data_IF_531404669402
#
_entry.id   IF_531404669402
#
_cell.length_a   1.000
_cell.length_b   1.000
_cell.length_c   1.000
_cell.angle_alpha   90.00
_cell.angle_beta   90.00
_cell.angle_gamma   90.00
#
_symmetry.space_group_name_H-M   'P 1'
#
loop_
_entity.id
_entity.type
_entity.pdbx_description
1 polymer ?
#
# COMPACT_ATOMS: atom_id res chain seq x y z
N UNK A 1 31.03 -0.58 68.02
CA UNK A 1 30.29 -1.50 67.62
C UNK A 1 28.87 -0.89 66.88
N UNK A 2 29.33 -0.56 65.38
CA UNK A 2 28.09 0.40 64.56
C UNK A 2 26.81 -0.60 64.04
N UNK A 3 25.64 -0.81 64.34
CA UNK A 3 25.00 -1.73 63.00
C UNK A 3 24.16 -1.08 61.91
N UNK A 4 24.94 -0.93 61.05
CA UNK A 4 24.30 -0.43 59.76
C UNK A 4 23.06 -1.10 59.31
N UNK A 5 21.98 -0.36 59.43
CA UNK A 5 20.44 -0.88 58.98
C UNK A 5 20.63 -1.12 57.69
N UNK A 6 20.36 -2.09 56.92
CA UNK A 6 20.04 -1.93 55.18
C UNK A 6 18.35 -1.62 55.34
N UNK A 7 18.14 -0.96 54.36
CA UNK A 7 16.59 -0.52 54.15
C UNK A 7 16.59 -0.69 52.66
N UNK A 8 16.21 -1.77 52.78
CA UNK A 8 15.45 -2.35 51.35
C UNK A 8 14.21 -1.99 51.07
N UNK A 9 14.21 -0.57 49.61
CA UNK A 9 13.34 0.01 49.14
C UNK A 9 12.59 -1.27 48.35
N UNK A 10 11.36 -1.55 48.87
CA UNK A 10 10.54 -2.38 47.70
C UNK A 10 10.12 -1.06 46.84
N UNK A 11 10.35 -0.84 45.85
CA UNK A 11 9.69 -0.46 44.55
C UNK A 11 7.98 -1.27 44.11
N UNK A 12 7.09 -0.56 44.82
CA UNK A 12 6.10 -1.33 44.32
C UNK A 12 5.68 -1.14 42.93
N UNK A 13 5.89 -1.71 41.94
CA UNK A 13 5.20 -1.60 40.20
C UNK A 13 4.03 -1.08 40.44
N UNK A 14 3.40 0.02 39.94
CA UNK A 14 1.89 -0.04 39.73
C UNK A 14 1.15 -0.66 38.76
N UNK A 15 -0.12 -0.30 38.88
CA UNK A 15 -0.42 -1.32 37.72
C UNK A 15 -0.60 -0.73 36.24
N UNK A 16 -0.13 -1.11 35.23
CA UNK A 16 0.19 -1.32 33.70
C UNK A 16 -1.16 -0.51 33.50
N UNK A 17 -1.46 0.46 33.01
CA UNK A 17 -2.38 0.99 32.74
C UNK A 17 -3.31 0.59 31.32
N UNK A 18 -4.18 -0.07 31.14
CA UNK A 18 -4.68 -0.55 30.42
C UNK A 18 -4.83 0.15 29.41
N UNK A 19 -3.87 0.50 27.98
CA UNK A 19 -3.88 1.03 27.09
C UNK A 19 -5.49 1.09 26.26
N UNK A 20 -6.35 1.66 26.06
CA UNK A 20 -7.75 2.02 25.45
C UNK A 20 -7.60 1.62 24.10
N UNK A 21 -8.36 0.63 23.18
CA UNK A 21 -7.80 0.56 22.11
C UNK A 21 -7.78 1.45 20.96
N UNK A 22 -7.03 2.05 20.26
CA UNK A 22 -6.73 2.97 19.87
C UNK A 22 -8.61 3.55 18.75
N UNK A 23 -9.22 4.49 18.74
CA UNK A 23 -10.38 4.71 17.74
C UNK A 23 -9.86 4.19 16.25
N UNK A 24 -10.91 3.22 15.87
CA UNK A 24 -10.76 2.83 14.37
C UNK A 24 -10.95 3.83 13.58
N UNK A 25 -9.74 4.20 13.06
CA UNK A 25 -9.49 5.17 11.81
C UNK A 25 -10.65 4.95 10.59
N UNK A 26 -12.03 5.53 10.69
CA UNK A 26 -12.77 5.59 9.96
C UNK A 26 -12.17 6.26 8.56
N UNK A 27 -11.96 5.69 7.18
CA UNK A 27 -11.91 6.08 6.17
C UNK A 27 -12.87 7.10 5.66
N UNK A 28 -12.88 8.31 5.35
CA UNK A 28 -13.65 8.92 4.41
C UNK A 28 -14.73 7.97 3.64
N UNK A 29 -16.13 7.91 3.26
CA UNK A 29 -16.29 7.05 2.39
C UNK A 29 -16.12 7.44 1.38
N UNK A 30 -15.47 8.69 1.05
CA UNK A 30 -15.31 10.16 -0.18
C UNK A 30 -14.01 10.29 -0.73
N UNK A 31 -12.72 9.56 -0.17
CA UNK A 31 -11.31 9.88 -0.05
C UNK A 31 -11.10 9.61 -1.40
N UNK A 32 -10.78 10.24 -2.61
CA UNK A 32 -10.70 9.97 -3.76
C UNK A 32 -9.26 10.21 -4.10
N UNK A 33 -8.30 9.20 -4.25
CA UNK A 33 -7.20 9.06 -4.43
C UNK A 33 -6.28 9.59 -5.84
N UNK A 34 -5.20 10.09 -6.37
CA UNK A 34 -5.00 10.44 -7.33
C UNK A 34 -4.80 8.89 -7.88
N UNK A 35 -5.09 9.68 -9.64
CA UNK A 35 -4.65 8.65 -10.22
C UNK A 35 -3.54 7.72 -10.56
N UNK A 36 -3.25 6.82 -9.92
CA UNK A 36 -2.02 6.00 -10.02
C UNK A 36 -1.21 6.02 -11.57
N UNK A 37 -2.00 5.75 -12.30
CA UNK A 37 -1.78 5.79 -13.96
C UNK A 37 -2.95 5.83 -14.59
N UNK A 38 -2.24 6.87 -15.50
CA UNK A 38 -3.31 7.57 -16.63
C UNK A 38 -3.60 6.09 -17.91
N UNK A 39 -5.11 5.27 -17.61
CA UNK A 39 -5.05 4.39 -18.58
C UNK A 39 -6.71 3.78 -18.61
N UNK A 40 -6.53 2.83 -18.93
CA UNK A 40 -8.14 2.05 -18.89
C UNK A 40 -7.80 0.64 -18.23
N UNK A 41 -8.86 0.76 -17.70
CA UNK A 41 -9.32 -0.25 -16.66
C UNK A 41 -8.85 -1.86 -17.45
N UNK A 42 -7.75 -2.37 -17.37
CA UNK A 42 -7.99 -3.45 -18.75
C UNK A 42 -8.33 -4.68 -17.36
N UNK A 43 -8.50 -4.86 -16.07
CA UNK A 43 -8.57 -5.79 -15.61
C UNK A 43 -9.35 -5.31 -13.81
N UNK A 44 -10.57 -5.61 -13.75
CA UNK A 44 -11.34 -5.31 -12.31
C UNK A 44 -11.01 -6.71 -11.11
N UNK A 45 -10.82 -6.01 -10.09
CA UNK A 45 -10.59 -6.40 -8.74
C UNK A 45 -12.10 -7.80 -8.52
N UNK A 46 -11.55 -8.49 -7.88
CA UNK A 46 -12.50 -9.81 -7.64
C UNK A 46 -11.87 -11.10 -8.24
N UNK A 47 -13.56 -12.18 -7.73
CA UNK A 47 -13.01 -13.58 -7.99
C UNK A 47 -13.29 -13.84 -9.95
N UNK A 48 -12.46 -14.54 -10.19
CA UNK A 48 -12.58 -14.21 -12.03
C UNK A 48 -11.05 -15.67 -12.18
N UNK A 49 -12.38 -16.54 -13.23
CA UNK A 49 -11.45 -18.05 -13.31
C UNK A 49 -11.13 -18.81 -12.77
N UNK A 50 -11.55 -18.86 -11.33
CA UNK A 50 -11.31 -20.05 -10.25
C UNK A 50 -10.13 -19.35 -9.54
N UNK A 51 -9.56 -18.04 -9.60
CA UNK A 51 -8.41 -17.15 -8.53
C UNK A 51 -9.27 -15.70 -8.28
N UNK A 52 -8.97 -15.47 -6.95
CA UNK A 52 -8.52 -14.04 -6.86
C UNK A 52 -8.25 -12.91 -7.54
N UNK A 53 -8.53 -11.91 -8.00
CA UNK A 53 -8.10 -10.94 -8.73
C UNK A 53 -7.63 -9.95 -7.08
N UNK A 54 -6.96 -9.78 -6.80
CA UNK A 54 -6.18 -8.88 -5.40
C UNK A 54 -6.37 -7.24 -5.72
N UNK A 55 -6.41 -6.90 -7.00
CA UNK A 55 -6.51 -5.48 -7.31
C UNK A 55 -6.73 -5.35 -8.62
N UNK A 56 -6.59 -3.98 -9.27
CA UNK A 56 -7.09 -3.69 -10.75
C UNK A 56 -5.93 -3.78 -11.85
N UNK A 57 -6.00 -4.11 -12.94
CA UNK A 57 -4.94 -3.87 -13.70
C UNK A 57 -5.48 -2.58 -14.48
N UNK A 58 -4.62 -1.60 -14.86
CA UNK A 58 -4.69 -0.28 -15.07
C UNK A 58 -3.93 -0.52 -16.72
N UNK A 59 -4.01 -0.72 -17.99
CA UNK A 59 -3.62 -0.46 -19.12
C UNK A 59 -2.42 0.99 -19.38
N UNK A 60 -0.90 0.16 -19.62
CA UNK A 60 -0.28 1.23 -19.86
C UNK A 60 0.51 1.32 -21.35
N UNK A 61 1.55 1.81 -21.60
CA UNK A 61 2.67 2.05 -22.50
C UNK A 61 4.00 1.61 -21.67
N UNK A 62 4.98 1.20 -22.55
CA UNK A 62 6.46 1.40 -22.35
C UNK A 62 6.69 2.90 -21.43
N UNK A 63 7.07 2.95 -20.12
CA UNK A 63 7.49 3.87 -19.42
C UNK A 63 6.25 5.12 -19.27
N UNK A 64 5.39 4.80 -19.51
CA UNK A 64 3.81 5.38 -18.71
C UNK A 64 4.41 5.61 -16.86
N UNK A 65 3.99 6.64 -16.77
CA UNK A 65 4.78 7.39 -15.20
C UNK A 65 3.51 6.73 -14.12
N UNK A 66 4.02 6.46 -12.83
CA UNK A 66 3.14 5.90 -12.21
C UNK A 66 3.43 6.79 -10.87
N UNK A 67 2.06 7.16 -10.38
CA UNK A 67 2.35 8.12 -9.08
C UNK A 67 1.91 7.68 -7.77
N UNK A 68 1.64 8.02 -6.75
CA UNK A 68 1.22 7.68 -5.63
C UNK A 68 0.15 8.17 -5.61
N UNK A 69 -1.00 7.48 -5.11
CA UNK A 69 -2.11 7.79 -4.99
C UNK A 69 -2.52 8.33 -3.93
N UNK A 70 -1.81 8.74 -2.68
CA UNK A 70 -1.84 9.63 -1.66
C UNK A 70 -0.71 9.38 -0.84
N UNK A 71 -0.53 10.72 -0.24
CA UNK A 71 0.58 10.78 0.59
C UNK A 71 1.21 9.81 1.24
N UNK A 72 2.43 9.58 1.70
CA UNK A 72 2.70 8.62 2.67
C UNK A 72 4.25 8.41 2.46
N UNK A 73 4.49 6.79 3.28
CA UNK A 73 5.76 6.48 3.57
C UNK A 73 5.84 5.37 2.72
N UNK A 74 7.20 5.04 2.23
CA UNK A 74 7.19 3.75 0.93
C UNK A 74 8.09 2.84 1.94
N UNK A 75 7.16 1.78 2.09
CA UNK A 75 7.68 0.92 3.13
C UNK A 75 8.33 -0.62 2.51
N UNK A 76 7.93 -0.74 1.31
CA UNK A 76 8.63 -1.27 0.28
C UNK A 76 9.26 -1.02 -1.20
N UNK A 77 10.12 -1.41 -1.66
CA UNK A 77 11.15 -1.40 -3.14
C UNK A 77 11.38 -2.61 -3.30
N UNK A 78 10.93 -3.41 -4.43
CA UNK A 78 12.14 -4.96 -4.71
C UNK A 78 10.78 -5.51 -5.32
N UNK A 79 11.56 -6.51 -5.66
CA UNK A 79 10.92 -8.22 -5.80
C UNK A 79 10.28 -8.92 -4.53
N UNK A 80 9.20 -9.04 -4.48
CA UNK A 80 8.62 -10.21 -3.72
C UNK A 80 9.15 -11.41 -3.63
N UNK A 81 9.66 -11.97 -2.72
CA UNK A 81 10.48 -13.24 -2.77
C UNK A 81 9.47 -14.42 -2.81
N UNK A 82 7.79 -13.94 -2.13
CA UNK A 82 7.53 -15.60 -2.19
C UNK A 82 5.87 -15.11 -3.12
N UNK A 83 6.16 -14.16 -4.19
CA UNK A 83 4.88 -13.83 -4.87
C UNK A 83 5.53 -13.63 -6.23
N UNK A 84 6.25 -14.79 -6.83
CA UNK A 84 6.85 -14.31 -8.14
C UNK A 84 6.24 -13.82 -9.18
N UNK A 85 4.50 -13.81 -9.26
CA UNK A 85 4.13 -12.79 -9.66
C UNK A 85 3.46 -11.47 -10.10
N UNK A 86 4.28 -10.93 -9.02
CA UNK A 86 3.56 -9.24 -8.92
C UNK A 86 5.33 -8.62 -9.40
N UNK A 87 6.32 -8.73 -9.76
CA UNK A 87 7.52 -8.45 -10.44
C UNK A 87 7.97 -7.38 -8.99
N UNK A 88 8.67 -6.08 -9.94
CA UNK A 88 9.00 -5.08 -8.94
C UNK A 88 8.12 -4.42 -8.63
N UNK A 89 8.16 -3.67 -7.36
CA UNK A 89 6.91 -3.21 -6.68
C UNK A 89 7.66 -2.39 -5.98
N UNK A 90 6.66 -1.53 -5.80
CA UNK A 90 6.74 -0.43 -4.65
C UNK A 90 5.28 -0.28 -3.55
N UNK A 91 5.41 -0.72 -2.45
CA UNK A 91 4.49 -0.63 -1.54
C UNK A 91 4.05 0.65 -0.82
N UNK A 92 3.47 1.80 -0.45
CA UNK A 92 3.16 2.97 0.38
C UNK A 92 2.28 2.45 1.86
N UNK A 93 2.60 3.41 2.48
CA UNK A 93 1.57 2.97 3.75
C UNK A 93 1.12 4.71 4.08
N UNK A 94 0.09 4.80 4.19
CA UNK A 94 -0.72 6.40 4.18
C UNK A 94 -1.24 6.11 5.50
N UNK A 95 -1.57 7.69 5.75
CA UNK A 95 -2.52 7.69 7.20
C UNK A 95 -4.03 7.05 7.08
N UNK A 96 -4.60 6.75 8.37
CA UNK A 96 -5.89 5.91 8.27
C UNK A 96 -5.99 5.08 8.17
N UNK A 97 -4.94 3.83 7.83
CA UNK A 97 -4.80 2.81 7.76
C UNK A 97 -4.81 2.44 6.41
N UNK A 98 -4.52 3.06 5.50
CA UNK A 98 -4.76 2.63 4.22
C UNK A 98 -3.26 2.54 3.84
N UNK A 99 -3.06 1.29 2.77
CA UNK A 99 -2.11 0.81 2.02
C UNK A 99 -1.99 0.30 0.63
N UNK A 100 -0.75 0.99 0.18
CA UNK A 100 -1.68 0.71 -1.52
C UNK A 100 0.24 0.04 -2.09
N UNK A 101 0.00 -0.79 -3.17
CA UNK A 101 0.84 -1.34 -3.61
C UNK A 101 1.06 -1.50 -5.47
N UNK A 102 2.19 -1.01 -5.65
CA UNK A 102 1.92 -0.86 -7.54
C UNK A 102 2.85 -1.95 -7.80
N UNK A 103 2.95 -2.97 -9.09
CA UNK A 103 3.37 -3.77 -9.49
C UNK A 103 3.78 -4.05 -11.05
N UNK A 104 4.20 -5.17 -10.64
CA UNK A 104 4.70 -5.06 -12.53
C UNK A 104 5.67 -3.72 -13.29
N UNK A 105 6.60 -3.00 -12.05
CA UNK A 105 6.86 -1.80 -12.98
C UNK A 105 8.25 -2.64 -13.24
N UNK A 106 8.69 -1.10 -14.52
CA UNK A 106 9.93 -1.39 -14.63
C UNK A 106 11.19 -0.88 -14.20
N UNK A 107 10.94 0.36 -13.59
CA UNK A 107 11.66 1.31 -12.50
C UNK A 107 11.07 1.66 -11.52
N UNK A 108 11.89 1.66 -10.73
CA UNK A 108 11.26 2.44 -9.28
C UNK A 108 12.40 3.68 -8.89
N UNK A 109 11.82 5.10 -8.52
CA UNK A 109 12.21 6.67 -8.62
C UNK A 109 12.58 6.09 -7.53
N UNK A 110 11.90 5.91 -6.03
CA UNK A 110 11.72 5.71 -4.81
C UNK A 110 12.40 4.91 -3.89
N UNK A 111 12.78 5.19 -2.70
CA UNK A 111 13.50 4.08 -1.74
C UNK A 111 12.18 3.42 -0.41
N UNK A 112 13.33 2.42 0.15
CA UNK A 112 12.16 2.19 2.08
C UNK A 112 13.10 3.51 2.37
N UNK A 113 11.76 3.75 3.54
CA UNK A 113 11.65 5.09 3.77
C UNK A 113 11.22 6.64 3.56
N UNK A 114 11.15 6.67 2.44
CA UNK A 114 11.45 7.95 1.75
C UNK A 114 9.54 8.34 1.94
N UNK A 115 9.64 9.81 2.11
CA UNK A 115 7.94 10.62 1.91
C UNK A 115 7.89 10.90 0.74
N UNK A 116 6.60 10.48 0.10
CA UNK A 116 6.11 10.69 -1.26
C UNK A 116 4.82 11.70 -0.86
N UNK A 117 4.88 12.36 -1.74
CA UNK A 117 3.35 13.59 -1.57
C UNK A 117 2.47 12.80 -2.30
N UNK A 118 1.15 13.11 -2.45
CA UNK A 118 0.09 12.91 -3.45
C UNK A 118 0.00 12.93 -5.42
N UNK A 119 0.10 11.98 -5.74
CA UNK A 119 0.34 12.44 -7.53
C UNK A 119 2.01 12.29 -7.32
N UNK A 120 2.94 12.37 -6.76
CA UNK A 120 4.13 12.56 -6.46
C UNK A 120 4.53 11.10 -7.67
N UNK A 121 5.80 11.32 -8.73
CA UNK A 121 5.43 10.25 -9.71
C UNK A 121 6.79 9.43 -8.80
N UNK A 122 6.70 8.01 -9.02
CA UNK A 122 7.06 7.12 -7.95
C UNK A 122 7.76 5.65 -8.50
N UNK A 123 7.36 5.52 -9.85
CA UNK A 123 7.84 4.16 -10.56
C UNK A 123 7.33 4.71 -12.14
N UNK A 124 7.80 3.44 -12.99
CA UNK A 124 7.57 3.45 -13.98
C UNK A 124 6.90 2.10 -14.64
N UNK A 125 5.16 1.94 -14.89
CA UNK A 125 4.78 0.78 -15.57
C UNK A 125 5.70 -0.18 -16.44
N UNK A 126 5.25 -1.38 -16.21
CA UNK A 126 6.31 -1.98 -17.14
C UNK A 126 5.77 -3.55 -17.53
N UNK A 127 6.26 -4.57 -17.44
CA UNK A 127 5.94 -6.40 -17.30
C UNK A 127 6.57 -6.85 -16.75
N UNK A 128 6.94 -6.45 -15.19
CA UNK A 128 7.92 -7.75 -14.64
C UNK A 128 6.98 -9.13 -14.04
N UNK A 129 7.71 -9.54 -13.77
CA UNK A 129 7.13 -10.84 -12.98
C UNK A 129 5.88 -11.71 -14.34
N UNK A 130 4.43 -12.47 -13.87
CA UNK A 130 3.84 -12.98 -14.24
C UNK A 130 2.99 -11.94 -15.19
N UNK A 131 3.45 -11.42 -16.23
CA UNK A 131 2.75 -10.16 -16.94
C UNK A 131 2.51 -10.56 -18.38
N UNK A 132 1.16 -10.64 -19.15
CA UNK A 132 0.97 -10.73 -20.19
C UNK A 132 0.97 -9.43 -21.12
N UNK A 133 1.14 -8.24 -20.72
CA UNK A 133 1.24 -6.96 -21.52
C UNK A 133 1.95 -5.62 -20.29
N UNK A 134 2.26 -4.56 -21.10
CA UNK A 134 2.48 -3.68 -19.74
C UNK A 134 1.04 -2.74 -19.54
N UNK A 135 1.49 -2.97 -18.05
CA UNK A 135 -0.05 -2.61 -16.90
C UNK A 135 0.61 -2.36 -15.84
N UNK A 136 0.07 -1.98 -15.34
CA UNK A 136 0.28 -1.15 -13.54
C UNK A 136 -1.16 -2.22 -12.76
N UNK A 137 -0.91 -3.25 -12.30
CA UNK A 137 -1.47 -3.83 -11.13
C UNK A 137 -1.18 -2.88 -9.47
N UNK A 138 -2.60 -2.54 -9.53
CA UNK A 138 -2.84 -1.57 -8.14
C UNK A 138 -4.11 -2.06 -7.40
N UNK A 139 -3.08 -2.57 -5.98
CA UNK A 139 -3.84 -2.94 -4.87
C UNK A 139 -4.23 -1.83 -3.55
N UNK A 140 -5.12 -2.23 -3.08
CA UNK A 140 -5.93 -1.22 -2.04
C UNK A 140 -5.78 -1.99 -0.51
N UNK A 141 -5.15 -1.61 0.69
CA UNK A 141 -5.63 -2.73 1.99
C UNK A 141 -6.03 -1.28 2.75
N UNK A 142 -6.87 -1.64 3.36
CA UNK A 142 -7.65 -0.66 4.73
C UNK A 142 -8.02 -1.05 5.66
N UNK A 143 -7.39 -0.96 6.68
CA UNK A 143 -7.15 -1.69 7.91
C UNK A 143 -6.73 -2.97 7.82
N UNK A 144 -5.64 -3.06 6.91
CA UNK A 144 -5.17 -4.39 6.66
C UNK A 144 -6.40 -5.41 6.09
N UNK A 145 -7.47 -5.20 5.68
CA UNK A 145 -8.42 -5.56 4.57
C UNK A 145 -8.21 -5.73 3.12
N UNK A 146 -7.83 -6.02 2.60
CA UNK A 146 -7.92 -6.29 0.75
C UNK A 146 -9.18 -5.58 0.02
N UNK A 147 -9.26 -4.81 -0.87
CA UNK A 147 -10.43 -3.63 -0.50
C UNK A 147 -10.30 -3.47 -1.97
N UNK A 148 -11.58 -3.28 -3.02
CA UNK A 148 -11.61 -3.01 -4.37
C UNK A 148 -10.89 -1.50 -4.51
N UNK A 149 -9.98 -1.12 -5.52
CA UNK A 149 -9.34 0.20 -6.14
C UNK A 149 -10.22 0.73 -6.90
N UNK A 150 -11.27 0.58 -7.41
CA UNK A 150 -12.44 1.16 -8.17
C UNK A 150 -13.13 1.78 -7.30
N UNK A 151 -13.44 1.58 -6.07
CA UNK A 151 -14.08 2.74 -4.98
C UNK A 151 -13.27 3.81 -4.76
N UNK A 152 -12.15 3.92 -4.59
CA UNK A 152 -11.26 5.60 -4.07
C UNK A 152 -11.04 5.69 -5.49
N UNK A 153 -10.70 5.27 -6.57
CA UNK A 153 -10.87 5.69 -8.17
C UNK A 153 -12.04 6.78 -8.93
N UNK A 154 -12.98 6.55 -8.66
CA UNK A 154 -14.21 6.84 -8.73
C UNK A 154 -14.55 6.20 -10.68
N UNK A 155 -14.97 7.69 -11.29
CA UNK A 155 -15.30 7.02 -12.60
C UNK A 155 -14.43 7.25 -13.72
N UNK A 156 -12.81 7.50 -13.12
CA UNK A 156 -11.70 8.19 -13.73
C UNK A 156 -11.23 6.62 -14.67
N UNK A 157 -11.34 5.47 -13.87
CA UNK A 157 -10.35 4.11 -14.28
C UNK A 157 -12.25 3.56 -15.36
N UNK A 158 -11.66 3.36 -16.38
CA UNK A 158 -12.98 2.32 -16.66
C UNK A 158 -12.55 1.15 -17.91
N UNK A 159 -13.61 0.20 -17.95
CA UNK A 159 -13.35 -0.61 -19.02
C UNK A 159 -13.49 -0.12 -20.17
N UNK A 160 -12.31 -0.43 -21.15
CA UNK A 160 -12.26 -0.59 -22.66
C UNK A 160 -13.60 -0.71 -22.88
N UNK A 161 -14.23 0.07 -23.76
CA UNK A 161 -15.95 -0.04 -24.84
C UNK A 161 -15.34 -0.70 -26.02
#
# INVERSE_FOLDING_TARGET
>A
MALTGLFLCCLAAGPAAAQLPEPVQTVPDRQLFFLPLNGNLGSPFGYRWGRMHEGIDIEGWAHTEVHAALSGTVTRVGWLRNYDGFGLVVKLRHESGIVTMYAHLDKAFVHRGDRVAEGQLIARAGCTGSCTGIHLHFQVWVNGKLTDPQRFLGNRVRLRT
#
